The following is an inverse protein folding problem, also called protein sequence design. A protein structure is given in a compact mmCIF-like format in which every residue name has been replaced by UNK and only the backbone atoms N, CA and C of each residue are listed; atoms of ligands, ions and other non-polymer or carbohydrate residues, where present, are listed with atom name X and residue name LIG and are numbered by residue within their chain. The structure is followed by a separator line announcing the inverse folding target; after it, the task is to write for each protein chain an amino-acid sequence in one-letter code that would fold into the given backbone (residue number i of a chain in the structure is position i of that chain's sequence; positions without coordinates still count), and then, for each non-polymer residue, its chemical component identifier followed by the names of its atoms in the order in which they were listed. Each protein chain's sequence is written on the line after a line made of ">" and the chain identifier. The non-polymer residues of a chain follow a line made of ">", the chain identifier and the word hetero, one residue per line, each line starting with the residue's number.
data_IF_544872872657
#
_entry.id   IF_544872872657
#
_cell.length_a   1.000
_cell.length_b   1.000
_cell.length_c   1.000
_cell.angle_alpha   90.00
_cell.angle_beta   90.00
_cell.angle_gamma   90.00
#
_symmetry.space_group_name_H-M   'P 1'
#
loop_
_entity.id
_entity.type
_entity.pdbx_description
1 polymer ?
#
# COMPACT_ATOMS: atom_id res chain seq x y z
N UNK A 1 2.34 -30.48 -4.14
CA UNK A 1 2.91 -29.05 -2.96
C UNK A 1 1.86 -28.49 -3.68
N UNK A 2 1.40 -27.62 -2.69
CA UNK A 2 0.17 -26.30 -3.12
C UNK A 2 0.92 -25.01 -3.56
N UNK A 3 0.61 -24.46 -4.50
CA UNK A 3 1.31 -23.60 -5.23
C UNK A 3 0.21 -22.10 -4.79
N UNK A 4 0.81 -21.36 -4.40
CA UNK A 4 0.83 -19.78 -4.14
C UNK A 4 1.05 -19.09 -5.50
N UNK A 5 0.37 -18.26 -5.98
CA UNK A 5 1.11 -17.08 -7.04
C UNK A 5 0.56 -15.99 -6.60
N UNK A 6 1.83 -14.91 -6.05
CA UNK A 6 1.59 -13.69 -5.79
C UNK A 6 1.82 -12.69 -6.87
N UNK A 7 0.95 -11.61 -7.34
CA UNK A 7 1.12 -11.03 -8.24
C UNK A 7 1.24 -9.78 -7.67
N UNK A 8 2.22 -8.87 -7.85
CA UNK A 8 2.30 -7.64 -7.52
C UNK A 8 3.54 -7.49 -6.11
N UNK A 9 4.86 -7.25 -6.24
CA UNK A 9 5.57 -6.86 -5.07
C UNK A 9 6.22 -6.27 -4.53
N UNK A 10 4.79 -5.47 -4.25
CA UNK A 10 4.49 -4.33 -2.93
C UNK A 10 4.58 -5.02 -1.54
N UNK A 11 4.63 -3.72 -0.94
CA UNK A 11 4.51 -4.09 0.71
C UNK A 11 3.36 -5.45 1.01
N UNK A 12 2.23 -5.07 0.54
CA UNK A 12 0.88 -6.21 0.03
C UNK A 12 1.58 -7.82 -0.36
N UNK A 13 2.09 -7.80 -1.39
CA UNK A 13 3.04 -9.27 -1.95
C UNK A 13 3.61 -9.67 -1.08
N UNK A 14 4.48 -8.65 -0.25
CA UNK A 14 5.85 -8.76 0.61
C UNK A 14 4.95 -10.04 1.64
N UNK A 15 4.03 -8.90 2.07
CA UNK A 15 3.34 -9.67 3.19
C UNK A 15 2.61 -10.58 3.03
N UNK A 16 1.53 -11.11 1.70
CA UNK A 16 0.69 -12.52 1.22
C UNK A 16 2.22 -13.27 0.97
N UNK A 17 3.03 -13.41 0.38
CA UNK A 17 4.10 -14.40 0.02
C UNK A 17 4.46 -14.82 1.57
N UNK A 18 4.78 -13.67 2.26
CA UNK A 18 5.79 -14.40 3.94
C UNK A 18 4.54 -15.06 4.93
N UNK A 19 3.29 -14.60 4.52
CA UNK A 19 2.03 -15.50 5.59
C UNK A 19 1.07 -16.80 4.59
N UNK A 20 1.40 -16.74 3.31
CA UNK A 20 1.60 -18.04 3.00
C UNK A 20 2.83 -19.35 2.50
N UNK A 21 3.80 -18.62 2.64
CA UNK A 21 4.84 -19.77 3.05
C UNK A 21 4.69 -19.99 4.65
N UNK A 22 5.01 -19.62 5.47
CA UNK A 22 4.83 -19.94 6.96
C UNK A 22 3.45 -20.75 7.05
N UNK A 23 2.32 -20.89 6.02
CA UNK A 23 1.26 -21.32 6.27
C UNK A 23 2.07 -22.75 5.49
N UNK A 24 2.80 -22.81 4.83
CA UNK A 24 2.90 -24.27 4.50
C UNK A 24 3.40 -24.13 2.63
N UNK A 25 3.13 -22.88 2.13
CA UNK A 25 2.81 -23.19 0.64
C UNK A 25 3.91 -23.38 -0.45
N UNK A 26 3.89 -23.53 -1.45
CA UNK A 26 5.26 -22.98 -2.43
C UNK A 26 4.57 -22.03 -3.28
N UNK A 27 5.25 -20.79 -2.72
CA UNK A 27 4.88 -19.82 -3.04
C UNK A 27 6.21 -18.92 -4.20
N UNK A 28 5.48 -18.20 -5.21
CA UNK A 28 6.12 -17.42 -6.71
C UNK A 28 5.25 -16.05 -6.14
N UNK A 29 6.30 -15.33 -5.85
CA UNK A 29 6.07 -13.52 -6.23
C UNK A 29 6.63 -12.70 -7.13
N UNK A 30 5.51 -12.45 -8.26
CA UNK A 30 5.95 -11.46 -9.46
C UNK A 30 6.16 -10.17 -8.91
N UNK A 31 7.05 -9.53 -9.65
CA UNK A 31 7.14 -8.23 -9.76
C UNK A 31 7.66 -7.47 -10.89
N UNK A 32 6.89 -6.76 -12.16
CA UNK A 32 6.73 -6.32 -12.84
C UNK A 32 8.32 -5.23 -13.37
N UNK A 33 8.95 -4.62 -11.96
CA UNK A 33 10.08 -3.93 -11.97
C UNK A 33 11.31 -4.41 -11.64
N UNK A 34 12.49 -3.88 -11.56
CA UNK A 34 13.69 -4.28 -11.03
C UNK A 34 13.98 -4.45 -9.83
N UNK A 35 12.97 -3.50 -8.97
CA UNK A 35 12.66 -3.24 -7.41
C UNK A 35 11.24 -4.20 -6.66
N UNK A 36 11.33 -4.47 -5.37
CA UNK A 36 10.21 -4.71 -4.51
C UNK A 36 9.62 -3.59 -4.07
N UNK A 37 8.83 -3.63 -3.02
CA UNK A 37 8.00 -2.46 -2.45
C UNK A 37 7.05 -1.88 -3.36
N UNK A 38 7.15 -1.08 -4.02
CA UNK A 38 6.64 -0.90 -5.15
C UNK A 38 6.74 1.07 -4.25
N UNK A 39 5.42 1.37 -4.24
CA UNK A 39 5.28 2.79 -3.70
C UNK A 39 6.17 2.93 -2.20
N UNK A 40 6.64 2.20 -1.33
CA UNK A 40 7.58 1.17 -0.09
C UNK A 40 8.81 1.73 -0.32
N UNK A 41 9.29 2.50 -1.81
CA UNK A 41 10.65 3.27 -1.87
C UNK A 41 10.17 4.70 -2.05
N UNK A 42 9.16 4.88 -1.63
CA UNK A 42 9.16 6.33 -1.71
C UNK A 42 8.29 6.50 -0.27
N UNK A 43 7.90 6.04 0.28
CA UNK A 43 6.83 6.35 1.20
C UNK A 43 7.82 6.52 2.64
N UNK A 44 8.57 5.91 3.15
CA UNK A 44 9.44 6.30 4.27
C UNK A 44 8.75 6.16 5.63
N UNK A 45 7.43 5.95 5.74
CA UNK A 45 6.64 6.28 7.24
C UNK A 45 6.37 5.42 7.57
N UNK A 46 6.34 5.00 9.08
CA UNK A 46 5.38 3.75 9.87
C UNK A 46 5.38 4.28 10.75
N UNK A 47 4.47 3.42 11.31
CA UNK A 47 4.06 3.28 13.58
C UNK A 47 3.19 4.47 13.18
N UNK A 48 2.98 5.57 12.38
CA UNK A 48 2.30 6.89 12.24
C UNK A 48 1.21 6.75 13.07
N UNK A 49 0.38 7.55 13.88
CA UNK A 49 -0.93 7.50 14.79
C UNK A 49 -1.12 6.16 14.72
N UNK A 50 -2.61 5.71 14.29
CA UNK A 50 -2.98 4.35 13.95
C UNK A 50 -2.10 3.30 13.47
N UNK A 51 -1.67 3.81 12.93
CA UNK A 51 -0.72 2.88 12.37
C UNK A 51 0.54 2.44 13.38
N UNK A 52 0.94 2.69 14.27
CA UNK A 52 1.29 2.13 15.28
C UNK A 52 0.57 0.71 16.11
N UNK A 53 -1.00 1.28 16.07
CA UNK A 53 -1.91 -0.02 16.90
C UNK A 53 -1.95 -1.00 15.35
N UNK A 54 -1.69 -0.74 14.70
CA UNK A 54 -2.58 -1.73 13.71
C UNK A 54 -0.99 -2.95 13.62
N UNK A 55 0.34 -1.99 13.63
CA UNK A 55 1.45 -2.75 13.19
C UNK A 55 1.59 -3.91 14.42
N UNK A 56 1.27 -2.96 15.49
CA UNK A 56 1.56 -4.11 16.90
C UNK A 56 0.21 -5.02 16.78
N UNK A 57 -1.05 -4.95 16.46
CA UNK A 57 -1.87 -6.39 16.11
C UNK A 57 -1.30 -6.73 15.14
N UNK A 58 -0.75 -6.48 14.22
CA UNK A 58 -0.11 -7.59 12.97
C UNK A 58 0.99 -8.49 13.54
N UNK A 59 2.04 -7.72 14.60
CA UNK A 59 2.84 -8.61 15.02
C UNK A 59 2.65 -9.34 16.02
N UNK A 60 1.65 -9.60 16.67
CA UNK A 60 0.66 -10.09 17.59
C UNK A 60 0.29 -10.97 17.04
N UNK A 61 -0.23 -11.15 16.17
CA UNK A 61 -0.98 -11.95 15.11
C UNK A 61 -0.05 -12.76 14.38
N UNK A 62 1.40 -12.48 14.86
CA UNK A 62 2.79 -12.90 14.12
C UNK A 62 3.01 -12.68 12.80
N UNK A 63 2.71 -11.77 12.10
CA UNK A 63 3.04 -11.01 10.77
C UNK A 63 4.04 -10.15 11.17
N UNK A 64 5.05 -10.85 12.11
CA UNK A 64 6.18 -9.60 12.76
C UNK A 64 7.38 -8.97 11.75
N UNK A 65 7.69 -9.97 10.46
CA UNK A 65 8.75 -9.57 9.39
C UNK A 65 9.26 -7.79 9.33
N UNK A 66 8.41 -7.86 8.72
CA UNK A 66 8.80 -6.70 8.17
C UNK A 66 8.72 -5.81 8.54
N UNK A 67 7.67 -5.41 9.68
CA UNK A 67 7.96 -4.37 10.99
C UNK A 67 9.32 -4.34 11.24
N UNK A 68 9.79 -5.82 11.46
CA UNK A 68 10.85 -5.59 12.12
C UNK A 68 12.33 -5.10 11.43
N UNK A 69 11.98 -5.36 9.80
CA UNK A 69 12.73 -4.87 9.03
C UNK A 69 12.80 -3.38 8.44
N UNK A 70 11.41 -2.41 8.87
CA UNK A 70 11.57 -1.45 8.67
C UNK A 70 12.05 -0.78 10.27
N UNK A 71 12.05 -1.47 11.47
CA UNK A 71 12.53 -0.70 12.67
C UNK A 71 13.87 -0.97 12.30
N UNK A 72 14.74 -1.97 11.86
CA UNK A 72 15.86 -1.80 11.62
C UNK A 72 16.32 -0.97 10.67
N UNK A 73 15.93 -0.65 9.56
CA UNK A 73 16.07 0.35 8.54
C UNK A 73 15.59 1.85 9.10
N UNK A 74 15.13 2.27 10.17
CA UNK A 74 14.84 3.61 10.70
C UNK A 74 15.88 4.30 10.98
N UNK A 75 15.67 5.37 10.21
CA UNK A 75 16.68 6.71 10.74
C UNK A 75 15.93 7.19 12.17
N UNK A 76 14.95 7.83 11.91
CA UNK A 76 14.49 7.67 13.37
C UNK A 76 13.11 7.26 13.50
N UNK A 77 13.09 7.19 15.03
CA UNK A 77 11.58 6.50 15.60
C UNK A 77 10.89 7.78 16.20
N UNK A 78 9.70 7.80 17.13
CA UNK A 78 8.89 8.22 17.77
C UNK A 78 8.90 9.91 17.16
N UNK A 79 8.97 9.99 16.13
CA UNK A 79 8.97 11.25 15.63
C UNK A 79 7.67 11.85 15.44
N UNK A 80 7.63 13.41 15.40
CA UNK A 80 6.39 13.92 15.80
C UNK A 80 6.19 14.95 14.48
N UNK A 81 5.49 14.95 13.48
CA UNK A 81 5.40 16.01 12.71
C UNK A 81 3.89 16.43 12.24
N UNK A 82 3.42 18.04 11.82
CA UNK A 82 2.22 17.99 11.20
C UNK A 82 1.23 16.86 11.49
N UNK A 83 -0.07 16.81 12.47
CA UNK A 83 -1.50 15.75 12.02
C UNK A 83 -0.71 14.35 12.61
N UNK A 84 0.55 14.01 12.50
CA UNK A 84 1.15 13.19 12.98
C UNK A 84 1.51 12.67 14.22
N UNK A 85 2.09 11.68 15.00
CA UNK A 85 2.96 10.90 16.69
C UNK A 85 3.23 10.03 16.07
N UNK A 86 4.55 9.86 16.87
CA UNK A 86 5.15 8.05 16.66
C UNK A 86 5.68 7.77 15.62
N UNK A 87 5.58 8.58 14.56
CA UNK A 87 6.49 8.63 13.03
C UNK A 87 7.72 7.01 13.62
N UNK A 88 7.90 6.41 12.75
CA UNK A 88 9.15 6.09 12.18
C UNK A 88 9.54 6.22 10.63
N UNK A 89 10.97 6.96 10.72
CA UNK A 89 10.89 6.95 9.45
C UNK A 89 11.96 6.05 9.13
N UNK A 90 11.81 5.38 7.86
CA UNK A 90 13.15 4.24 7.46
C UNK A 90 13.85 4.74 6.05
N UNK A 91 14.77 4.48 6.01
CA UNK A 91 15.76 4.65 4.94
C UNK A 91 15.54 3.86 3.50
N UNK A 92 14.99 4.42 2.88
CA UNK A 92 14.08 3.82 1.92
C UNK A 92 14.93 3.50 0.59
N UNK A 93 16.32 4.00 0.85
CA UNK A 93 17.45 3.04 0.04
C UNK A 93 17.95 2.04 0.37
N UNK A 94 17.67 1.38 1.85
CA UNK A 94 18.20 0.12 2.26
C UNK A 94 17.28 -1.01 2.72
N UNK A 95 15.55 -0.26 2.76
CA UNK A 95 14.98 -1.25 3.09
C UNK A 95 14.52 -2.32 1.97
N UNK A 96 14.65 -2.16 0.75
CA UNK A 96 13.85 -3.24 -0.14
C UNK A 96 15.33 -4.28 -0.36
N UNK A 97 16.23 -4.27 -0.26
CA UNK A 97 17.13 -5.37 -0.53
C UNK A 97 17.37 -5.96 1.25
N UNK A 98 16.63 -5.43 2.14
CA UNK A 98 16.73 -6.57 2.99
C UNK A 98 15.51 -7.43 3.30
N UNK A 99 14.41 -6.47 2.66
CA UNK A 99 13.37 -7.68 2.55
C UNK A 99 13.47 -8.58 1.76
N UNK A 100 13.61 -8.31 0.12
CA UNK A 100 14.22 -9.23 -1.09
C UNK A 100 15.01 -10.44 -0.28
N UNK A 101 16.13 -10.34 0.55
CA UNK A 101 16.56 -11.33 1.01
C UNK A 101 15.70 -11.93 2.12
N UNK A 102 15.17 -11.41 2.69
CA UNK A 102 14.35 -12.26 3.73
C UNK A 102 13.43 -13.17 2.92
N UNK A 103 12.98 -12.78 2.00
CA UNK A 103 11.81 -13.69 0.75
C UNK A 103 12.60 -14.76 0.54
N UNK A 104 13.77 -14.30 0.00
CA UNK A 104 14.38 -15.54 -0.35
C UNK A 104 14.77 -16.61 0.35
N UNK A 105 15.18 -16.09 1.55
CA UNK A 105 15.91 -17.03 3.07
C UNK A 105 14.71 -17.81 3.40
N UNK A 106 13.37 -17.07 3.22
CA UNK A 106 12.32 -18.06 3.72
C UNK A 106 11.53 -19.17 2.39
N UNK A 107 12.48 -19.21 1.24
CA UNK A 107 12.22 -20.11 0.36
C UNK A 107 11.18 -19.87 -0.76
N UNK A 108 10.68 -18.58 -1.07
CA UNK A 108 9.99 -17.59 -1.60
C UNK A 108 10.64 -17.81 -3.15
N UNK A 109 10.06 -18.32 -3.96
CA UNK A 109 10.60 -17.71 -5.36
C UNK A 109 10.12 -16.43 -5.76
N UNK A 110 10.94 -15.22 -6.10
CA UNK A 110 10.93 -13.66 -6.29
C UNK A 110 11.56 -13.93 -7.80
N UNK A 111 10.52 -13.43 -8.41
CA UNK A 111 10.90 -12.91 -10.02
C UNK A 111 10.26 -11.58 -10.00
N UNK A 112 11.76 -11.02 -10.23
CA UNK A 112 11.58 -9.42 -10.90
C UNK A 112 11.48 -9.88 -12.43
N UNK A 113 11.17 -8.67 -12.81
CA UNK A 113 11.00 -8.31 -14.41
C UNK A 113 9.65 -8.94 -14.96
N UNK A 114 8.89 -9.64 -14.18
CA UNK A 114 7.83 -10.84 -14.55
C UNK A 114 6.65 -10.41 -14.02
N UNK A 115 5.96 -9.28 -15.41
CA UNK A 115 4.77 -8.65 -15.57
C UNK A 115 3.66 -9.59 -16.21
N UNK A 116 2.65 -9.95 -15.01
CA UNK A 116 1.59 -10.62 -15.35
C UNK A 116 0.76 -9.79 -16.31
N UNK A 117 -0.11 -10.35 -17.35
CA UNK A 117 -0.41 -9.25 -18.56
C UNK A 117 -2.17 -10.15 -18.85
N UNK A 118 -2.16 -11.42 -18.80
CA UNK A 118 -3.55 -11.76 -18.79
C UNK A 118 -3.60 -13.12 -17.82
N UNK A 119 -4.24 -14.09 -17.93
CA UNK A 119 -4.94 -15.02 -17.30
C UNK A 119 -5.48 -15.83 -18.06
N UNK A 120 -5.00 -17.13 -17.82
CA UNK A 120 -6.17 -18.42 -18.34
C UNK A 120 -7.13 -19.16 -17.64
N UNK A 121 -8.50 -18.87 -17.63
CA UNK A 121 -9.79 -19.03 -17.16
C UNK A 121 -10.02 -20.59 -17.06
N UNK A 122 -11.39 -21.15 -16.65
CA UNK A 122 -12.13 -21.86 -16.85
C UNK A 122 -13.41 -21.54 -16.25
N UNK A 123 -14.45 -21.85 -16.51
CA UNK A 123 -15.93 -22.09 -15.96
C UNK A 123 -15.93 -22.90 -14.98
N UNK A 124 -16.61 -23.03 -13.57
CA UNK A 124 -17.23 -24.20 -12.78
C UNK A 124 -18.18 -23.60 -12.50
N UNK A 125 -19.15 -24.46 -12.81
CA UNK A 125 -20.64 -24.83 -12.60
C UNK A 125 -20.59 -24.42 -10.89
N UNK A 126 -21.30 -23.68 -10.31
CA UNK A 126 -20.94 -23.25 -9.05
C UNK A 126 -22.64 -24.35 -8.73
N UNK A 127 -22.16 -25.14 -7.82
CA UNK A 127 -23.26 -26.05 -6.30
C UNK A 127 -24.16 -25.24 -5.90
N UNK A 128 -24.23 -24.42 -5.76
CA UNK A 128 -25.35 -23.36 -5.05
C UNK A 128 -26.18 -22.86 -5.73
N UNK A 129 -26.40 -22.52 -6.78
CA UNK A 129 -27.71 -22.48 -7.31
C UNK A 129 -27.22 -22.56 -9.10
N UNK A 130 -28.06 -23.00 -9.57
CA UNK A 130 -28.50 -23.26 -10.61
C UNK A 130 -27.43 -22.83 -12.28
N UNK A 131 -27.76 -20.86 -11.92
CA UNK A 131 -27.47 -19.90 -12.76
C UNK A 131 -26.14 -19.49 -12.61
N UNK A 132 -25.52 -19.46 -11.53
CA UNK A 132 -23.94 -18.73 -10.97
C UNK A 132 -22.94 -19.69 -11.39
N UNK A 133 -22.30 -19.26 -12.58
CA UNK A 133 -20.73 -19.79 -12.90
C UNK A 133 -19.71 -19.12 -12.24
N UNK A 134 -19.13 -19.53 -11.21
CA UNK A 134 -17.86 -18.82 -10.78
C UNK A 134 -16.42 -19.28 -11.63
N UNK A 135 -15.90 -17.80 -11.87
CA UNK A 135 -14.67 -18.41 -12.62
C UNK A 135 -13.71 -19.19 -11.64
N UNK A 136 -12.19 -19.85 -12.51
CA UNK A 136 -11.21 -20.26 -11.55
C UNK A 136 -10.35 -19.74 -12.29
N UNK A 137 -8.97 -19.24 -12.04
CA UNK A 137 -8.13 -19.35 -13.17
C UNK A 137 -7.33 -20.14 -12.46
N UNK A 138 -6.37 -20.97 -14.04
CA UNK A 138 -5.64 -21.73 -14.22
C UNK A 138 -4.13 -21.50 -14.20
N UNK A 139 -3.99 -20.28 -15.26
CA UNK A 139 -2.29 -19.94 -15.45
C UNK A 139 -2.13 -18.17 -14.83
N UNK A 140 -1.41 -17.56 -14.68
CA UNK A 140 -1.02 -16.47 -14.99
C UNK A 140 0.06 -15.93 -16.34
N UNK A 141 -0.32 -15.49 -17.32
CA UNK A 141 0.19 -15.12 -18.58
C UNK A 141 1.08 -13.84 -18.15
N UNK A 142 2.60 -13.94 -18.72
CA UNK A 142 3.67 -13.21 -18.65
C UNK A 142 4.01 -12.13 -19.77
N UNK A 143 4.41 -10.99 -19.90
CA UNK A 143 4.94 -10.15 -21.22
C UNK A 143 5.21 -10.94 -21.80
N UNK A 144 5.88 -12.03 -21.56
CA UNK A 144 6.78 -12.85 -22.49
C UNK A 144 6.46 -13.60 -23.11
N UNK A 145 5.23 -14.20 -22.86
CA UNK A 145 4.03 -15.27 -23.00
C UNK A 145 4.29 -16.57 -22.16
N UNK A 146 5.18 -16.33 -21.54
CA UNK A 146 5.81 -17.28 -20.32
C UNK A 146 4.12 -17.59 -19.64
N UNK A 147 3.60 -19.01 -19.29
CA UNK A 147 2.81 -18.95 -18.52
C UNK A 147 3.02 -19.99 -17.02
N UNK A 148 2.53 -19.70 -15.97
CA UNK A 148 3.08 -20.15 -14.66
C UNK A 148 1.16 -20.85 -14.17
N UNK A 149 1.36 -21.23 -13.69
CA UNK A 149 -0.02 -22.43 -13.30
C UNK A 149 0.37 -22.29 -11.89
N UNK A 150 -1.00 -22.36 -10.89
CA UNK A 150 -0.91 -22.09 -9.72
C UNK A 150 -2.16 -22.47 -9.39
N UNK A 151 -2.35 -23.21 -7.76
CA UNK A 151 -3.64 -23.73 -7.15
C UNK A 151 -4.47 -22.26 -6.81
N UNK A 152 -3.61 -21.51 -6.58
CA UNK A 152 -4.18 -20.07 -6.06
C UNK A 152 -3.63 -18.97 -6.18
N UNK A 153 -4.55 -17.74 -6.46
CA UNK A 153 -3.77 -17.07 -6.60
C UNK A 153 -4.11 -15.31 -5.94
N UNK A 154 -3.06 -14.23 -5.62
CA UNK A 154 -2.82 -13.15 -5.12
C UNK A 154 -2.32 -12.10 -5.18
N UNK A 155 -3.76 -11.20 -6.23
CA UNK A 155 -3.52 -10.12 -6.33
C UNK A 155 -3.10 -8.87 -5.54
N UNK A 156 -1.92 -8.15 -5.42
CA UNK A 156 -1.39 -7.35 -5.01
C UNK A 156 -0.76 -6.10 -6.07
N UNK A 157 -1.58 -5.98 -6.99
CA UNK A 157 -0.85 -5.46 -7.99
C UNK A 157 -1.09 -3.34 -7.71
N UNK A 158 -1.59 -3.08 -6.66
CA UNK A 158 -2.25 -1.99 -6.13
C UNK A 158 -3.01 -1.54 -6.80
N UNK A 159 -3.66 -0.14 -6.82
CA UNK A 159 -4.71 0.38 -7.13
C UNK A 159 -4.74 1.61 -8.93
N UNK A 160 -3.47 1.17 -9.45
CA UNK A 160 -3.53 1.87 -10.94
C UNK A 160 -4.20 1.44 -11.69
N UNK A 161 -5.29 1.72 -12.43
CA UNK A 161 -6.27 1.07 -13.21
C UNK A 161 -5.75 0.57 -14.54
N UNK A 162 -5.93 0.06 -15.33
CA UNK A 162 -5.79 -0.16 -16.48
C UNK A 162 -5.12 0.28 -17.63
N UNK A 163 -4.42 0.36 -18.20
CA UNK A 163 -3.53 0.75 -19.59
C UNK A 163 -4.39 1.80 -19.93
N UNK A 164 -4.19 3.10 -20.20
CA UNK A 164 -5.17 3.96 -21.12
C UNK A 164 -6.23 4.50 -20.18
N UNK A 165 -6.27 4.64 -18.65
CA UNK A 165 -7.04 5.33 -17.68
C UNK A 165 -6.54 6.71 -18.00
N UNK A 166 -5.04 6.93 -17.80
CA UNK A 166 -4.33 8.28 -17.69
C UNK A 166 -4.57 9.28 -18.87
N UNK A 167 -4.94 8.07 -20.27
CA UNK A 167 -5.34 8.79 -21.12
C UNK A 167 -6.77 9.38 -21.22
N UNK A 168 -7.70 8.20 -21.14
CA UNK A 168 -9.12 8.84 -20.60
C UNK A 168 -9.46 9.64 -19.75
N UNK A 169 -8.77 10.00 -18.71
CA UNK A 169 -9.38 10.92 -17.42
C UNK A 169 -7.80 12.13 -17.81
N UNK A 170 -7.42 12.15 -18.46
CA UNK A 170 -6.77 13.64 -18.80
C UNK A 170 -5.17 13.61 -17.61
N UNK A 171 -4.61 12.89 -17.21
CA UNK A 171 -3.48 12.56 -16.37
C UNK A 171 -2.45 12.03 -17.13
N UNK A 172 -1.42 12.63 -17.39
CA UNK A 172 0.09 12.09 -17.84
C UNK A 172 0.35 11.51 -17.32
N UNK A 173 0.89 10.18 -17.72
CA UNK A 173 1.59 8.99 -16.73
C UNK A 173 3.44 8.78 -17.06
N UNK A 174 3.36 9.98 -17.58
CA UNK A 174 5.30 10.25 -17.92
C UNK A 174 5.97 10.04 -16.27
N UNK A 175 5.32 10.84 -15.61
CA UNK A 175 5.97 10.62 -14.09
C UNK A 175 5.18 10.00 -13.26
N UNK A 176 4.85 9.16 -13.68
CA UNK A 176 4.27 7.99 -12.78
C UNK A 176 5.25 6.87 -11.87
N UNK A 177 5.31 6.62 -10.55
CA UNK A 177 6.08 6.42 -9.67
C UNK A 177 6.19 4.50 -10.08
N UNK A 178 5.47 4.36 -10.86
CA UNK A 178 5.66 3.06 -11.12
C UNK A 178 5.86 2.60 -12.39
N UNK A 179 6.32 3.63 -13.46
CA UNK A 179 7.53 3.60 -14.27
C UNK A 179 6.82 2.31 -15.63
N UNK A 180 5.62 3.42 -16.12
CA UNK A 180 4.94 2.11 -17.01
C UNK A 180 5.92 2.32 -18.42
N UNK A 181 6.19 3.39 -18.77
CA UNK A 181 7.26 3.79 -19.82
C UNK A 181 8.30 2.23 -19.98
N UNK A 182 8.99 2.10 -18.96
CA UNK A 182 10.22 1.09 -18.62
C UNK A 182 9.37 0.05 -18.35
N UNK A 183 8.50 -0.13 -17.88
CA UNK A 183 8.09 -1.88 -17.39
C UNK A 183 6.80 -2.60 -17.76
N UNK A 184 6.13 -1.34 -18.24
CA UNK A 184 4.44 -1.54 -18.74
C UNK A 184 3.71 -1.21 -17.79
N UNK A 185 2.45 -1.04 -18.21
CA UNK A 185 1.37 -0.67 -17.34
C UNK A 185 1.08 -1.51 -16.58
N UNK A 186 0.32 -1.09 -15.59
CA UNK A 186 -0.42 -2.04 -14.66
C UNK A 186 -1.36 -2.73 -15.63
N UNK A 187 -1.51 -4.38 -14.85
CA UNK A 187 -3.05 -5.16 -15.29
C UNK A 187 -3.61 -5.28 -13.94
N UNK A 188 -4.94 -5.46 -14.18
CA UNK A 188 -5.74 -6.15 -12.98
C UNK A 188 -6.09 -7.41 -13.60
N UNK A 189 -5.94 -8.37 -12.69
CA UNK A 189 -5.47 -9.52 -12.36
C UNK A 189 -7.46 -10.14 -12.68
N UNK A 190 -7.72 -9.35 -11.67
CA UNK A 190 -9.44 -9.54 -11.28
C UNK A 190 -9.89 -9.46 -12.47
N UNK A 191 -10.24 -8.07 -13.29
CA UNK A 191 -10.47 -7.91 -14.43
C UNK A 191 -10.34 -8.56 -15.33
N UNK A 192 -9.01 -8.64 -15.44
CA UNK A 192 -9.16 -10.37 -16.74
C UNK A 192 -9.35 -11.60 -16.41
N UNK A 193 -9.84 -11.71 -15.08
CA UNK A 193 -10.04 -12.98 -14.88
C UNK A 193 -11.93 -12.69 -15.06
N UNK A 194 -12.97 -11.45 -15.50
CA UNK A 194 -14.24 -10.93 -15.33
C UNK A 194 -14.35 -11.22 -14.43
N UNK A 195 -13.91 -10.07 -13.14
CA UNK A 195 -14.03 -9.85 -12.28
C UNK A 195 -14.37 -7.80 -12.74
N UNK A 196 -15.03 -7.30 -11.58
CA UNK A 196 -15.41 -6.01 -11.66
C UNK A 196 -14.39 -5.16 -11.13
N UNK A 197 -13.67 -4.05 -11.64
CA UNK A 197 -12.97 -3.27 -10.64
C UNK A 197 -13.72 -2.09 -10.90
N UNK A 198 -14.06 -1.54 -9.55
CA UNK A 198 -14.53 -0.13 -8.66
C UNK A 198 -13.39 1.34 -8.68
N UNK A 199 -13.57 2.37 -9.16
CA UNK A 199 -13.09 3.44 -9.61
C UNK A 199 -13.02 4.44 -8.20
N UNK A 200 -12.20 4.66 -7.41
CA UNK A 200 -12.26 5.58 -6.56
C UNK A 200 -12.52 7.18 -7.63
N UNK A 201 -13.84 7.71 -6.93
CA UNK A 201 -13.57 9.43 -7.31
C UNK A 201 -12.73 10.48 -6.60
N UNK A 202 -12.79 11.56 -7.19
CA UNK A 202 -12.28 12.78 -6.35
C UNK A 202 -14.19 13.58 -5.98
N UNK A 203 -14.02 14.22 -5.02
CA UNK A 203 -15.04 15.38 -4.42
C UNK A 203 -15.66 16.07 -6.01
N UNK A 204 -15.23 16.25 -6.88
CA UNK A 204 -15.90 16.76 -8.13
C UNK A 204 -16.43 15.65 -8.88
N UNK A 205 -16.76 14.50 -8.35
CA UNK A 205 -16.75 13.27 -9.36
C UNK A 205 -15.80 12.82 -10.39
N UNK A 206 -14.59 13.71 -10.50
CA UNK A 206 -13.32 13.31 -11.48
C UNK A 206 -12.88 11.89 -10.94
N UNK A 207 -12.47 11.28 -12.09
CA UNK A 207 -11.29 9.88 -11.10
C UNK A 207 -9.80 10.55 -11.25
N UNK A 208 -8.71 9.61 -10.31
CA UNK A 208 -7.70 9.99 -10.39
C UNK A 208 -7.59 10.34 -8.88
N UNK A 209 -6.07 10.58 -7.80
CA UNK A 209 -6.07 10.80 -6.79
C UNK A 209 -5.20 11.75 -6.89
N UNK A 210 -4.95 13.05 -6.31
CA UNK A 210 -4.24 14.41 -6.30
C UNK A 210 -3.28 13.76 -4.75
N UNK A 211 -2.57 12.60 -4.62
CA UNK A 211 -1.40 12.49 -3.42
C UNK A 211 -0.29 11.89 -3.42
N UNK A 212 1.13 12.12 -2.58
CA UNK A 212 1.84 11.64 -3.27
C UNK A 212 3.15 12.32 -2.34
N UNK A 213 4.56 12.16 -2.61
CA UNK A 213 5.46 12.89 -2.17
C UNK A 213 6.33 13.36 -3.38
N UNK A 214 7.35 14.11 -3.13
CA UNK A 214 8.32 14.00 -3.86
C UNK A 214 9.97 13.50 -3.32
N UNK A 215 10.84 13.18 -3.65
CA UNK A 215 12.58 13.05 -2.84
C UNK A 215 13.29 14.10 -3.29
N UNK A 216 13.97 14.82 -2.76
CA UNK A 216 14.81 15.81 -3.18
C UNK A 216 16.33 15.55 -2.65
N UNK A 217 17.36 14.99 -3.06
CA UNK A 217 18.56 15.31 -3.10
C UNK A 217 19.12 16.02 -1.48
N UNK A 218 18.84 15.30 -0.20
CA UNK A 218 19.53 15.93 1.07
C UNK A 218 20.36 17.09 0.86
N UNK A 219 21.47 16.42 -0.12
CA UNK A 219 22.94 17.39 -0.53
C UNK A 219 22.74 18.76 -1.20
N UNK A 220 21.57 18.76 -1.74
CA UNK A 220 20.75 20.22 -2.37
C UNK A 220 20.38 20.95 -1.47
N UNK A 221 20.10 20.65 -0.53
CA UNK A 221 19.53 21.68 0.98
C UNK A 221 20.40 22.35 1.38
N UNK A 222 20.11 23.63 2.03
CA UNK A 222 21.12 24.29 2.72
C UNK A 222 21.87 23.58 4.25
N UNK A 223 23.03 23.87 4.83
CA UNK A 223 23.38 23.29 5.81
C UNK A 223 22.77 23.08 7.10
N UNK A 224 21.98 23.83 7.34
CA UNK A 224 20.82 24.03 8.35
C UNK A 224 19.98 23.17 7.99
N UNK A 225 19.52 23.19 7.06
CA UNK A 225 18.10 22.13 7.05
C UNK A 225 18.62 20.50 7.01
N UNK A 226 19.65 20.11 6.17
CA UNK A 226 20.60 19.08 6.14
C UNK A 226 20.95 18.63 7.59
N UNK A 227 21.09 19.66 9.06
CA UNK A 227 21.38 19.33 10.04
C UNK A 227 20.45 18.59 10.77
N UNK A 228 19.18 19.73 10.70
CA UNK A 228 18.11 19.63 11.25
C UNK A 228 17.12 18.44 10.92
N UNK A 229 17.30 17.68 9.46
CA UNK A 229 16.80 16.74 9.18
C UNK A 229 17.85 15.36 10.07
N UNK A 230 18.89 15.49 10.03
CA UNK A 230 19.71 14.52 10.12
C UNK A 230 19.38 14.41 11.98
N UNK A 231 19.57 15.75 12.48
CA UNK A 231 19.03 15.34 14.28
C UNK A 231 17.48 15.05 14.88
N UNK A 232 16.92 15.95 13.75
CA UNK A 232 15.28 15.04 14.46
C UNK A 232 14.11 14.61 13.18
N UNK A 233 14.40 14.33 12.08
CA UNK A 233 14.04 13.00 10.91
C UNK A 233 13.00 14.74 10.34
N UNK A 234 12.71 16.06 11.01
CA UNK A 234 11.92 17.16 10.33
C UNK A 234 12.28 18.18 9.75
N UNK A 235 11.85 18.57 9.27
CA UNK A 235 12.33 20.06 8.78
C UNK A 235 10.61 20.51 8.52
N UNK A 236 10.65 21.74 9.36
CA UNK A 236 9.00 22.60 8.93
C UNK A 236 9.45 23.79 8.57
N UNK A 237 9.64 24.14 7.10
CA UNK A 237 9.79 25.20 6.27
C UNK A 237 9.28 26.27 6.02
N UNK A 238 8.37 27.26 6.51
CA UNK A 238 7.44 28.13 5.79
C UNK A 238 7.55 29.01 4.72
N UNK A 239 6.23 28.62 4.00
CA UNK A 239 6.14 29.66 2.63
C UNK A 239 5.79 30.53 2.65
N UNK A 240 6.63 31.43 1.91
CA UNK A 240 5.79 33.10 1.29
C UNK A 240 4.60 33.16 1.20
N UNK A 241 3.69 33.71 1.51
CA UNK A 241 2.32 33.92 1.20
C UNK A 241 1.85 34.05 -0.03
N UNK A 242 2.57 34.46 -1.12
CA UNK A 242 2.43 34.28 -2.56
C UNK A 242 2.74 33.22 -2.73
N UNK A 243 3.22 32.27 -2.35
CA UNK A 243 3.10 30.74 -2.52
C UNK A 243 2.64 29.80 -1.84
N UNK A 244 1.23 30.17 -0.96
CA UNK A 244 0.68 29.14 0.02
C UNK A 244 -0.73 29.00 -0.96
N UNK A 245 -1.08 27.61 -1.04
CA UNK A 245 -2.19 27.29 -1.90
C UNK A 245 -3.18 26.47 -1.10
N UNK A 246 -4.27 27.20 -0.45
CA UNK A 246 -5.16 26.19 0.82
C UNK A 246 -6.10 25.44 -0.42
N UNK A 247 -6.46 26.00 -1.05
CA UNK A 247 -7.24 25.57 -2.59
C UNK A 247 -6.81 24.03 -2.98
N UNK A 248 -5.39 23.63 -2.78
CA UNK A 248 -4.99 22.09 -2.75
C UNK A 248 -5.46 21.62 -2.10
N UNK A 249 -5.63 21.85 -0.68
CA UNK A 249 -6.12 20.54 0.53
C UNK A 249 -7.72 19.69 -0.26
N UNK A 250 -8.10 20.69 -0.78
CA UNK A 250 -9.27 19.64 -1.52
C UNK A 250 -9.13 19.29 -1.82
N UNK A 251 -8.20 18.87 -3.14
CA UNK A 251 -8.19 18.24 -4.07
C UNK A 251 -7.16 17.27 -4.02
N UNK A 252 -6.93 16.79 -2.23
CA UNK A 252 -5.87 15.53 -1.60
C UNK A 252 -7.10 14.80 -1.28
N UNK A 253 -6.96 13.60 -2.01
CA UNK A 253 -8.21 12.60 -1.72
C UNK A 253 -7.55 11.79 -0.10
N UNK A 254 -6.43 11.84 -0.22
CA UNK A 254 -5.67 11.21 1.04
C UNK A 254 -5.78 12.43 2.05
N UNK A 255 -6.75 12.82 2.64
CA UNK A 255 -7.42 13.81 3.83
C UNK A 255 -6.05 13.81 5.51
N UNK A 256 -5.18 12.64 5.32
CA UNK A 256 -4.05 12.76 6.27
C UNK A 256 -3.30 13.62 6.35
N UNK A 257 -2.95 14.34 5.13
CA UNK A 257 -2.20 15.96 5.02
C UNK A 257 -2.78 16.71 4.45
N UNK A 258 -4.38 16.53 4.36
CA UNK A 258 -5.20 17.85 4.10
C UNK A 258 -5.15 18.90 5.64
N UNK A 259 -4.25 19.33 6.16
CA UNK A 259 -4.22 20.27 7.11
C UNK A 259 -3.30 21.74 6.60
N UNK A 260 -3.81 22.88 7.27
CA UNK A 260 -3.41 23.75 6.95
C UNK A 260 -2.25 23.69 6.50
N UNK A 261 -1.05 23.42 8.06
CA UNK A 261 0.54 23.03 7.81
C UNK A 261 1.07 22.86 6.75
N UNK A 262 0.36 22.03 6.11
CA UNK A 262 0.88 21.35 4.43
C UNK A 262 0.33 22.41 3.28
N UNK A 263 -0.60 23.33 3.35
CA UNK A 263 -0.78 24.79 2.44
C UNK A 263 0.62 25.17 2.72
N UNK A 264 0.75 25.63 4.10
CA UNK A 264 1.41 27.26 4.85
C UNK A 264 2.78 26.88 4.74
N UNK A 265 3.27 25.31 4.48
CA UNK A 265 4.56 25.08 5.16
C UNK A 265 4.81 23.80 4.12
N UNK A 266 6.30 23.97 3.86
CA UNK A 266 7.30 23.01 2.73
C UNK A 266 7.64 22.24 4.10
N UNK A 267 7.14 20.56 4.30
CA UNK A 267 7.48 19.70 4.98
C UNK A 267 8.31 18.92 5.05
N UNK A 268 9.58 18.38 5.42
CA UNK A 268 10.52 17.54 4.97
C UNK A 268 10.69 16.38 6.23
N UNK A 269 10.80 15.09 5.14
CA UNK A 269 11.27 14.17 6.10
C UNK A 269 12.73 13.55 5.68
N UNK A 270 13.16 12.91 6.53
CA UNK A 270 14.37 12.41 6.54
C UNK A 270 14.45 10.98 6.49
N UNK A 271 13.89 10.19 5.00
CA UNK A 271 13.56 9.20 4.69
C UNK A 271 14.50 8.50 3.98
N UNK A 272 16.06 9.27 4.32
CA UNK A 272 17.34 8.97 3.55
C UNK A 272 17.81 9.92 1.99
N UNK A 273 16.42 10.53 1.53
CA UNK A 273 16.27 11.40 0.66
C UNK A 273 15.47 12.52 1.81
N UNK A 274 15.69 13.90 1.27
CA UNK A 274 14.55 14.32 2.10
C UNK A 274 13.48 14.42 1.42
N UNK A 275 12.38 13.72 1.90
CA UNK A 275 11.44 13.50 1.43
C UNK A 275 10.26 14.53 1.71
N UNK A 276 9.81 14.94 0.43
CA UNK A 276 8.92 16.78 0.59
C UNK A 276 7.13 15.88 0.71
N UNK A 277 7.09 16.63 1.71
CA UNK A 277 5.50 16.02 1.83
C UNK A 277 4.22 16.60 1.19
N UNK A 278 4.71 17.27 -0.49
CA UNK A 278 4.06 18.39 -1.19
C UNK A 278 4.48 17.20 -2.33
N UNK A 279 2.72 17.07 -2.84
CA UNK A 279 2.69 15.84 -4.61
C UNK A 279 3.96 16.24 -5.36
N UNK A 280 4.15 17.64 -5.55
CA UNK A 280 4.60 18.43 -6.83
C UNK A 280 5.03 19.88 -6.42
N UNK A 281 5.90 19.85 -6.54
CA UNK A 281 6.41 21.64 -6.37
C UNK A 281 7.35 22.06 -6.99
N UNK A 282 6.83 22.97 -8.35
CA UNK A 282 7.96 23.61 -9.16
C UNK A 282 9.03 23.78 -8.67
N UNK A 283 9.95 23.81 -9.34
CA UNK A 283 11.19 23.16 -8.78
C UNK A 283 12.03 24.74 -8.91
N UNK A 284 12.03 25.46 -9.71
CA UNK A 284 12.25 27.42 -9.71
C UNK A 284 11.73 28.08 -8.60
N UNK A 285 10.54 27.82 -8.36
CA UNK A 285 9.90 28.57 -7.65
C UNK A 285 10.41 27.80 -6.29
N UNK A 286 10.54 26.40 -6.05
CA UNK A 286 11.08 25.95 -4.85
C UNK A 286 12.53 26.80 -4.61
N UNK A 287 13.16 26.89 -5.49
CA UNK A 287 14.45 27.51 -5.25
C UNK A 287 14.14 29.04 -4.83
N UNK A 288 13.28 29.68 -4.83
CA UNK A 288 12.97 30.82 -4.43
C UNK A 288 13.43 31.07 -3.17
N UNK A 289 12.98 29.85 -1.87
CA UNK A 289 13.05 29.64 -0.95
C UNK A 289 14.00 29.14 0.02
N UNK A 290 14.39 30.05 1.32
CA UNK A 290 15.43 30.21 1.72
C UNK A 290 16.03 28.41 2.16
N UNK A 291 17.21 27.94 1.94
CA UNK A 291 17.57 26.99 2.45
C UNK A 291 17.02 25.76 0.98
N UNK A 292 16.90 26.73 0.11
CA UNK A 292 16.28 25.77 -1.05
C UNK A 292 17.09 25.95 -2.57
N UNK A 293 17.92 26.66 -2.42
CA UNK A 293 18.63 27.28 -4.02
C UNK A 293 19.00 26.45 -4.80
N UNK A 294 19.96 25.42 -4.18
CA UNK A 294 20.51 24.37 -5.14
C UNK A 294 19.39 23.16 -4.87
N UNK A 295 18.32 23.35 -4.94
CA UNK A 295 17.43 22.16 -4.34
C UNK A 295 17.06 21.03 -5.59
N UNK A 296 17.53 20.25 -5.57
CA UNK A 296 17.28 19.07 -7.23
C UNK A 296 16.31 18.02 -6.60
N UNK A 297 15.71 17.28 -7.04
CA UNK A 297 14.72 16.08 -7.24
C UNK A 297 15.75 15.29 -7.29
N UNK A 298 15.75 14.12 -5.92
CA UNK A 298 16.74 12.58 -6.39
C UNK A 298 16.45 12.01 -7.68
N UNK A 299 15.37 12.43 -8.08
CA UNK A 299 15.13 11.46 -9.54
C UNK A 299 14.32 12.30 -10.69
N UNK A 300 15.14 12.81 -11.85
CA UNK A 300 14.79 13.96 -12.33
C UNK A 300 13.28 13.67 -12.92
N UNK A 301 12.65 12.82 -12.63
CA UNK A 301 11.01 12.85 -13.43
C UNK A 301 9.95 12.81 -11.88
N UNK A 302 10.82 12.47 -10.43
CA UNK A 302 9.95 12.99 -9.51
C UNK A 302 9.29 13.70 -9.05
N UNK A 303 9.68 15.24 -9.61
CA UNK A 303 8.76 16.38 -9.49
C UNK A 303 8.00 16.57 -10.62
N UNK A 304 7.71 16.05 -11.74
CA UNK A 304 6.38 15.90 -12.13
C UNK A 304 4.96 15.78 -11.65
N UNK A 305 3.89 16.28 -12.10
CA UNK A 305 2.13 16.80 -11.87
C UNK A 305 2.34 14.68 -11.67
N UNK A 306 2.74 14.04 -12.56
CA UNK A 306 2.28 12.76 -12.56
C UNK A 306 3.03 11.96 -11.43
N UNK A 307 3.77 11.79 -10.90
CA UNK A 307 4.40 11.44 -9.45
C UNK A 307 2.93 11.72 -8.84
N UNK A 308 2.11 12.02 -8.72
CA UNK A 308 0.98 12.44 -7.95
C UNK A 308 -0.05 12.03 -7.79
N UNK A 309 0.34 11.78 -9.08
CA UNK A 309 -1.27 11.22 -9.42
C UNK A 309 -1.87 9.48 -9.62
N UNK A 310 -2.49 9.46 -9.27
CA UNK A 310 -3.21 7.51 -9.16
C UNK A 310 -4.68 7.43 -9.42
N UNK A 311 -4.96 6.52 -10.45
CA UNK A 311 -5.92 6.15 -10.55
C UNK A 311 -6.68 5.04 -9.51
N UNK A 312 -7.23 4.99 -8.52
CA UNK A 312 -7.63 4.28 -7.83
C UNK A 312 -8.86 2.92 -8.22
N UNK A 313 -8.13 2.18 -8.75
CA UNK A 313 -9.19 1.24 -9.37
C UNK A 313 -8.91 -0.28 -8.41
N UNK A 314 -9.89 -0.82 -7.90
CA UNK A 314 -9.82 -1.86 -6.73
C UNK A 314 -10.53 -2.82 -7.49
N UNK A 315 -10.69 -4.26 -6.98
CA UNK A 315 -10.89 -5.41 -6.98
C UNK A 315 -12.56 -5.29 -5.81
N UNK A 316 -13.81 -5.38 -6.30
CA UNK A 316 -14.68 -6.29 -5.60
C UNK A 316 -14.19 -7.70 -4.54
N UNK A 317 -14.28 -7.34 -3.47
CA UNK A 317 -14.02 -8.33 -2.71
C UNK A 317 -14.50 -8.76 -1.37
N UNK A 318 -15.02 -9.74 -0.38
CA UNK A 318 -15.23 -9.72 0.66
C UNK A 318 -14.47 -9.57 1.63
N UNK A 319 -14.88 -9.91 3.22
CA UNK A 319 -13.73 -9.19 4.27
C UNK A 319 -12.70 -10.30 4.38
N UNK A 320 -12.80 -11.47 4.11
CA UNK A 320 -11.71 -12.89 3.59
C UNK A 320 -10.71 -12.44 2.52
N UNK A 321 -10.71 -10.91 1.92
CA UNK A 321 -9.94 -10.77 0.93
C UNK A 321 -10.17 -11.49 -0.55
N UNK A 322 -11.17 -12.10 -0.56
CA UNK A 322 -11.45 -13.54 -1.52
C UNK A 322 -12.28 -11.98 -2.25
N UNK A 323 -11.86 -12.24 -3.67
CA UNK A 323 -12.78 -11.56 -4.97
C UNK A 323 -13.63 -11.74 -5.65
N UNK A 324 -14.75 -10.78 -5.62
CA UNK A 324 -16.01 -11.65 -6.27
C UNK A 324 -16.30 -12.10 -7.32
N UNK A 325 -16.90 -13.10 -7.40
CA UNK A 325 -17.08 -14.30 -9.12
C UNK A 325 -15.74 -15.14 -9.15
N UNK A 326 -14.94 -15.01 -8.89
CA UNK A 326 -13.55 -15.92 -8.37
C UNK A 326 -13.10 -16.61 -7.86
N UNK A 327 -13.36 -17.70 -7.88
CA UNK A 327 -12.89 -19.23 -7.03
C UNK A 327 -11.52 -19.01 -6.36
N UNK A 328 -10.76 -18.83 -6.55
CA UNK A 328 -8.99 -19.15 -6.37
C UNK A 328 -8.30 -17.52 -6.56
N UNK A 329 -9.45 -16.46 -6.66
CA UNK A 329 -8.32 -15.27 -6.07
C UNK A 329 -8.97 -14.67 -4.96
N UNK A 330 -7.75 -13.62 -4.17
CA UNK A 330 -7.31 -12.88 -3.37
C UNK A 330 -6.93 -11.77 -3.76
N UNK A 331 -7.55 -10.52 -2.95
CA UNK A 331 -6.73 -9.02 -3.28
C UNK A 331 -6.19 -8.86 -1.90
N UNK A 332 -5.13 -8.44 -1.96
CA UNK A 332 -4.75 -7.47 -0.70
C UNK A 332 -4.18 -5.73 -1.49
N UNK A 333 -3.51 -5.10 -0.01
CA UNK A 333 -3.35 -3.99 -0.69
C UNK A 333 -4.39 -2.77 -0.77
N UNK A 334 -3.51 -1.80 -1.92
CA UNK A 334 -4.21 -0.73 -2.29
C UNK A 334 -5.33 -1.56 -3.76
N UNK A 335 -5.05 -2.78 -4.16
CA UNK A 335 -5.78 -3.48 -4.83
C UNK A 335 -7.12 -4.01 -4.02
N UNK A 336 -7.11 -4.18 -3.02
CA UNK A 336 -8.09 -4.45 -2.26
C UNK A 336 -9.63 -4.03 -1.74
N UNK A 337 -9.25 -2.51 -1.82
CA UNK A 337 -9.82 -1.10 -1.30
C UNK A 337 -9.26 -0.09 -1.83
N UNK A 338 -9.80 1.01 -1.25
CA UNK A 338 -9.38 2.41 -1.30
C UNK A 338 -8.54 2.81 0.14
N UNK A 339 -7.34 1.70 0.00
CA UNK A 339 -7.04 1.90 0.91
C UNK A 339 -5.32 3.00 0.88
N UNK A 340 -4.44 3.60 1.74
CA UNK A 340 -3.19 4.03 1.91
C UNK A 340 -2.20 4.35 2.53
N UNK A 341 -1.36 3.44 2.63
CA UNK A 341 -0.46 3.24 3.89
C UNK A 341 0.24 1.64 3.43
N UNK A 342 1.22 1.81 4.35
CA UNK A 342 2.46 0.59 4.21
C UNK A 342 1.65 -0.13 5.00
N UNK A 343 1.47 -0.11 6.25
CA UNK A 343 0.90 -0.51 7.41
C UNK A 343 -0.51 -1.37 6.51
N UNK A 344 -1.63 -0.69 6.46
CA UNK A 344 -2.93 -1.28 5.39
C UNK A 344 -2.86 -2.33 4.22
N UNK A 345 -1.12 -2.01 3.68
CA UNK A 345 -0.76 -2.99 2.70
C UNK A 345 -0.20 -4.17 3.41
N UNK A 346 0.26 -3.92 4.46
CA UNK A 346 0.87 -5.60 5.06
C UNK A 346 -0.12 -6.30 5.69
N UNK A 347 -1.38 -5.29 6.17
CA UNK A 347 -2.44 -6.25 6.87
C UNK A 347 -2.89 -6.75 5.59
N UNK A 348 -3.52 -6.38 4.85
CA UNK A 348 -4.37 -6.64 4.24
C UNK A 348 -3.59 -8.20 2.95
N UNK A 349 -2.36 -8.33 2.97
CA UNK A 349 -1.26 -8.85 2.45
C UNK A 349 -1.64 -10.22 3.34
N UNK A 350 -0.91 -9.80 4.25
CA UNK A 350 -0.61 -10.86 5.59
C UNK A 350 -2.44 -11.94 5.25
N UNK A 351 -3.27 -10.99 5.37
CA UNK A 351 -4.77 -11.89 5.53
C UNK A 351 -5.38 -12.66 4.19
N UNK A 352 -4.78 -11.98 3.03
CA UNK A 352 -4.92 -12.62 1.93
C UNK A 352 -4.31 -13.38 1.48
N UNK A 353 -2.82 -13.78 2.03
CA UNK A 353 -1.62 -14.44 1.55
C UNK A 353 -2.03 -16.05 2.78
N UNK A 354 -2.40 -16.06 4.14
CA UNK A 354 -2.90 -17.11 4.88
C UNK A 354 -4.03 -17.13 4.46
N UNK A 355 -5.06 -16.83 4.19
CA UNK A 355 -6.73 -17.31 3.37
C UNK A 355 -6.30 -17.70 2.39
N UNK A 356 -5.50 -17.32 0.91
CA UNK A 356 -4.92 -18.47 -0.17
C UNK A 356 -4.72 -19.98 0.35
N UNK A 357 -4.03 -19.97 1.60
CA UNK A 357 -3.59 -21.31 1.87
C UNK A 357 -5.04 -22.24 2.41
N UNK A 358 -5.57 -21.48 3.64
CA UNK A 358 -6.42 -21.72 4.12
C UNK A 358 -7.71 -22.25 3.13
N UNK A 359 -7.85 -21.36 2.03
CA UNK A 359 -9.08 -22.06 1.12
C UNK A 359 -8.07 -23.21 0.01
N UNK A 360 -6.70 -23.56 -0.24
CA UNK A 360 -6.16 -25.22 -0.52
C UNK A 360 -6.62 -25.90 0.31
N UNK A 361 -6.52 -25.97 1.69
CA UNK A 361 -6.36 -26.86 2.64
C UNK A 361 -8.52 -27.05 2.68
N UNK A 362 -9.58 -26.38 1.98
CA UNK A 362 -10.57 -26.45 2.39
C UNK A 362 -11.10 -26.06 3.66
N UNK A 363 -10.50 -25.35 4.26
CA UNK A 363 -10.60 -24.52 5.19
C UNK A 363 -11.15 -22.87 5.57
N UNK A 364 -12.56 -22.88 6.07
CA UNK A 364 -13.57 -21.64 5.68
C UNK A 364 -12.17 -20.16 5.98
N UNK A 365 -12.60 -19.34 4.88
CA UNK A 365 -10.96 -18.42 5.06
C UNK A 365 -11.57 -17.11 6.44
N UNK A 366 -10.57 -16.91 7.22
CA UNK A 366 -10.77 -16.19 7.98
C UNK A 366 -10.94 -14.74 8.15
N UNK A 367 -12.34 -14.70 9.04
CA UNK A 367 -12.61 -13.47 8.60
C UNK A 367 -11.75 -12.66 10.11
N UNK A 368 -10.98 -11.20 9.95
CA UNK A 368 -10.71 -10.20 11.03
C UNK A 368 -11.81 -9.83 12.28
N UNK A 369 -11.88 -9.77 13.10
CA UNK A 369 -12.36 -9.11 13.95
C UNK A 369 -12.33 -7.94 14.24
N UNK A 370 -14.24 -7.26 14.07
CA UNK A 370 -13.91 -5.65 13.63
C UNK A 370 -14.35 -5.25 15.03
N UNK A 371 -13.31 -5.84 16.32
CA UNK A 371 -12.82 -5.20 17.92
C UNK A 371 -11.62 -5.38 17.49
N UNK A 372 -10.58 -5.34 16.13
CA UNK A 372 -8.79 -4.95 16.20
C UNK A 372 -9.45 -4.12 15.04
N UNK A 373 -8.19 -3.16 15.28
CA UNK A 373 -7.97 -2.04 14.43
C UNK A 373 -8.17 -2.46 12.77
N UNK A 374 -7.43 -4.11 12.44
CA UNK A 374 -6.97 -4.34 11.34
C UNK A 374 -8.33 -4.87 10.45
N UNK A 375 -9.25 -5.32 11.56
CA UNK A 375 -10.13 -6.12 11.58
C UNK A 375 -11.68 -4.96 10.47
N UNK A 376 -11.78 -3.99 11.75
CA UNK A 376 -12.47 -3.04 11.37
C UNK A 376 -12.12 -2.28 10.10
N UNK A 377 -10.91 -1.59 9.67
CA UNK A 377 -10.91 -0.90 8.28
C UNK A 377 -10.84 -2.07 7.38
N UNK A 378 -10.93 -3.07 7.45
CA UNK A 378 -10.99 -4.09 6.53
C UNK A 378 -12.61 -3.83 5.88
N UNK A 379 -13.27 -4.61 7.26
CA UNK A 379 -15.05 -4.07 6.74
C UNK A 379 -15.31 -2.80 6.60
N UNK A 380 -14.66 -2.12 7.19
CA UNK A 380 -15.54 -0.24 7.14
C UNK A 380 -15.07 0.07 5.85
N UNK A 381 -14.09 -0.30 5.02
CA UNK A 381 -13.36 0.00 3.76
C UNK A 381 -14.34 -0.57 2.64
N UNK A 382 -14.38 -1.90 2.95
CA UNK A 382 -15.41 -2.82 2.56
C UNK A 382 -17.11 -2.70 1.87
N UNK A 383 -17.64 -2.15 2.95
CA UNK A 383 -19.03 -1.39 3.59
C UNK A 383 -19.18 0.23 2.54
N UNK A 384 -18.20 0.56 2.50
CA UNK A 384 -17.83 2.05 2.15
C UNK A 384 -17.99 2.32 0.70
N UNK A 385 -17.38 1.12 -0.13
CA UNK A 385 -17.56 0.78 -1.49
C UNK A 385 -18.76 1.35 -1.86
N UNK A 386 -19.84 0.46 -1.34
CA UNK A 386 -21.40 0.58 -1.88
C UNK A 386 -21.90 2.20 -2.01
N UNK A 387 -21.20 2.87 -1.66
CA UNK A 387 -21.50 4.46 -1.24
C UNK A 387 -20.78 5.48 -2.08
N UNK A 388 -21.25 6.50 -2.80
CA UNK A 388 -20.60 7.37 -3.56
C UNK A 388 -19.92 8.17 -2.94
N UNK A 389 -20.08 8.58 -0.96
CA UNK A 389 -19.34 9.54 -0.21
C UNK A 389 -17.93 8.34 0.05
N UNK A 390 -18.18 7.15 0.00
CA UNK A 390 -16.76 5.85 0.36
C UNK A 390 -16.03 5.80 -1.02
N UNK A 391 -16.46 6.16 -1.84
CA UNK A 391 -15.82 6.24 -3.16
C UNK A 391 -15.18 7.05 -3.72
N UNK A 392 -15.22 8.42 -2.67
CA UNK A 392 -14.32 9.56 -2.72
C UNK A 392 -13.53 9.29 -1.08
N UNK A 393 -13.19 8.58 -0.49
CA UNK A 393 -12.97 8.56 0.52
C UNK A 393 -11.44 7.77 0.35
N UNK A 394 -10.41 8.06 1.61
CA UNK A 394 -9.40 6.74 1.35
C UNK A 394 -9.41 6.30 3.15
N UNK A 395 -8.91 5.02 3.14
CA UNK A 395 -8.84 4.57 4.52
C UNK A 395 -7.77 4.49 4.52
N UNK A 396 -7.26 5.26 5.68
CA UNK A 396 -5.68 4.62 6.57
C UNK A 396 -5.96 5.01 8.25
N UNK A 397 -5.34 4.20 8.67
CA UNK A 397 -5.06 4.06 9.88
C UNK A 397 -4.41 5.59 10.71
N UNK A 398 -3.60 6.60 9.83
CA UNK A 398 -2.82 7.02 10.05
C UNK A 398 -3.32 8.84 10.10
N UNK A 399 -4.78 8.92 9.89
CA UNK A 399 -5.49 9.86 9.95
C UNK A 399 -7.03 10.15 9.11
N UNK A 400 -7.49 11.23 9.01
CA UNK A 400 -9.29 11.31 8.42
C UNK A 400 -10.21 10.52 9.12
N UNK A 401 -10.94 10.19 8.30
CA UNK A 401 -12.02 9.26 8.99
C UNK A 401 -11.60 8.23 9.74
N UNK A 402 -10.55 7.58 8.99
CA UNK A 402 -10.52 6.16 9.99
C UNK A 402 -9.89 6.25 11.24
N UNK A 403 -9.19 7.25 11.41
CA UNK A 403 -8.13 7.04 12.33
C UNK A 403 -9.57 7.83 13.52
N UNK A 404 -10.33 8.77 13.33
CA UNK A 404 -11.05 9.04 13.88
C UNK A 404 -12.30 8.09 14.49
N UNK A 405 -12.70 7.15 13.63
CA UNK A 405 -13.05 6.36 14.19
C UNK A 405 -12.59 5.06 14.61
N UNK A 406 -11.27 4.89 14.76
CA UNK A 406 -10.27 4.50 15.96
C UNK A 406 -10.50 5.08 17.05
N UNK A 407 -10.62 5.67 17.01
CA UNK A 407 -11.11 6.64 18.43
C UNK A 407 -11.78 6.46 18.80
N UNK A 408 -13.06 6.91 18.42
CA UNK A 408 -14.33 6.76 18.57
C UNK A 408 -14.43 5.45 19.52
N UNK A 409 -14.21 4.23 18.61
CA UNK A 409 -14.36 2.48 18.88
C UNK A 409 -13.38 2.25 20.04
N UNK A 410 -12.49 3.18 20.55
CA UNK A 410 -11.62 2.69 20.82
C UNK A 410 -10.61 1.65 21.06
N UNK A 411 -10.16 1.78 19.55
CA UNK A 411 -9.63 1.05 19.06
C UNK A 411 -7.80 1.50 19.11
N UNK A 412 -7.71 2.96 19.15
CA UNK A 412 -6.36 3.19 19.23
C UNK A 412 -5.75 3.36 20.40
N UNK A 413 -4.31 2.42 20.57
CA UNK A 413 -3.41 2.91 21.45
C UNK A 413 -2.12 2.84 20.77
N UNK A 414 -1.19 3.09 21.79
CA UNK A 414 0.08 3.06 21.52
C UNK A 414 0.76 2.29 22.82
N UNK A 415 0.09 1.69 23.69
CA UNK A 415 0.42 0.19 24.62
C UNK A 415 0.59 -0.83 24.10
N UNK A 416 1.76 -1.51 23.81
CA UNK A 416 1.84 -2.86 23.17
C UNK A 416 1.31 -4.06 23.75
N UNK A 417 1.25 -3.89 25.17
CA UNK A 417 0.42 -4.70 26.02
C UNK A 417 -0.66 -4.88 25.82
N UNK A 418 -1.15 -3.97 25.98
CA UNK A 418 -2.94 -3.24 25.66
C UNK A 418 -3.44 -4.40 24.29
N UNK A 419 -2.37 -3.95 23.38
CA UNK A 419 -3.07 -4.30 22.10
C UNK A 419 -2.52 -5.71 22.29
N UNK A 420 -1.97 -6.49 22.52
CA UNK A 420 -1.73 -7.82 22.45
C UNK A 420 -2.70 -8.44 23.35
N UNK A 421 -3.00 -7.89 24.53
CA UNK A 421 -4.08 -8.54 24.91
C UNK A 421 -5.31 -8.17 24.13
N UNK A 422 -5.55 -7.42 23.24
CA UNK A 422 -6.94 -7.03 22.47
C UNK A 422 -6.79 -8.74 21.77
N UNK A 423 -5.27 -9.01 20.89
CA UNK A 423 -5.32 -9.86 19.87
C UNK A 423 -5.74 -11.07 20.39
N UNK A 424 -5.12 -11.27 21.88
CA UNK A 424 -5.34 -13.15 22.20
C UNK A 424 -6.31 -13.26 23.27
N UNK A 425 -7.43 -11.87 23.44
CA UNK A 425 -8.98 -11.83 23.32
C UNK A 425 -10.00 -12.44 22.43
N UNK A 426 -9.31 -11.94 21.18
CA UNK A 426 -10.44 -12.56 20.13
C UNK A 426 -10.03 -13.84 19.51
N UNK A 427 -8.39 -14.78 20.31
CA UNK A 427 -8.01 -15.72 19.78
C UNK A 427 -7.25 -15.28 18.44
N UNK A 428 -6.57 -14.46 18.42
CA UNK A 428 -5.80 -14.36 16.96
C UNK A 428 -3.99 -14.19 17.30
N UNK A 429 -3.81 -14.37 18.20
CA UNK A 429 -2.63 -14.67 18.48
C UNK A 429 -1.68 -15.25 17.88
N UNK A 430 -0.88 -15.27 17.00
CA UNK A 430 -0.09 -16.28 16.70
C UNK A 430 -0.49 -16.54 15.06
N UNK A 431 -1.55 -16.31 14.87
CA UNK A 431 -2.68 -17.10 14.26
C UNK A 431 -1.90 -16.84 12.64
N UNK A 432 -0.93 -16.21 12.03
CA UNK A 432 -0.11 -16.10 10.85
C UNK A 432 1.12 -16.70 10.75
N UNK A 433 1.23 -17.56 12.30
CA UNK A 433 2.60 -18.38 12.31
C UNK A 433 2.34 -19.97 12.23
N UNK A 434 1.08 -20.24 12.37
CA UNK A 434 0.45 -21.27 12.26
C UNK A 434 0.46 -22.11 10.47
N UNK A 435 1.14 -23.22 10.83
CA UNK A 435 1.79 -23.98 9.78
C UNK A 435 0.17 -24.58 9.34
N UNK A 436 -0.48 -24.53 8.09
CA UNK A 436 -1.50 -25.17 7.75
C UNK A 436 -1.32 -26.80 6.84
N UNK A 437 -0.09 -26.61 6.03
CA UNK A 437 -0.13 -27.71 4.71
C UNK A 437 1.81 -27.86 5.42
#
# INVERSE_FOLDING_TARGET
>A
MYRVIVIGGGWSGCAAALAAVKAGADVTLLEKTDLLLGLGNVGGIMRNNGRFTAAEENIAMGASELFAITDRCARHVNVDFPGHKHASLYDVTKVEPCVRRLLREKGIDVRLMSRAVDVVVRNKKSDRTENSSETVIDKIVLAGREELEGDVFVETTGSTGPMGNCLTYGNGCCMCILRCPAFGPRVSISAKAGGSDIMGKRKDGSFGAFSGSGKLDKHSLSEELQQKLNETGVAVVPLPEKAIRREKLDMKVCRQYALNEYAENIILLDTGYAKIMTPFFDLDALRQIPGFEDARYADPYSGGKGNSIRYLSVAERDNTMKAAGIENLFCGGEKSGLFVGHTEAISTGSLAGYNAVRYLKGMKPLELPIGTAVGDIISFANESLKTEEGLMTRYTFAGAEYFRRMKEKNLYSTDPEEIGRRIRRYGMENIYAERLI
#
